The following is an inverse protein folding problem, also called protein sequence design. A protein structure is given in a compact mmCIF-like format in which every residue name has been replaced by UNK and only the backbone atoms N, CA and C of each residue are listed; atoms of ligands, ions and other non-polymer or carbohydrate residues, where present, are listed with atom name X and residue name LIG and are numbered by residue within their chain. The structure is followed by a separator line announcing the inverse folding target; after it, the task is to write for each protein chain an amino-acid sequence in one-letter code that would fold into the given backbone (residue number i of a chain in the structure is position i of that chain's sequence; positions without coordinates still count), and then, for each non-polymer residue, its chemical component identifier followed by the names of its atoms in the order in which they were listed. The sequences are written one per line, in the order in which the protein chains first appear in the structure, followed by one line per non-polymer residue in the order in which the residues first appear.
data_IF_377584212504
#
_entry.id   IF_377584212504
#
_cell.length_a   1.000
_cell.length_b   1.000
_cell.length_c   1.000
_cell.angle_alpha   90.00
_cell.angle_beta   90.00
_cell.angle_gamma   90.00
#
_symmetry.space_group_name_H-M   'P 1'
#
loop_
_entity.id
_entity.type
_entity.pdbx_description
1 polymer ?
#
# COMPACT_ATOMS: atom_id res chain seq x y z
N UNK A 1 13.00 -16.05 15.50
CA UNK A 1 12.10 -14.63 15.85
C UNK A 1 12.59 -13.62 14.86
N UNK A 2 11.72 -13.35 13.65
CA UNK A 2 11.98 -12.22 13.26
C UNK A 2 10.70 -11.14 13.29
N UNK A 3 10.08 -10.68 14.23
CA UNK A 3 9.42 -9.40 14.71
C UNK A 3 9.70 -8.57 13.33
N UNK A 4 8.07 -9.23 12.23
CA UNK A 4 7.89 -7.89 11.20
C UNK A 4 7.29 -6.27 11.53
N UNK A 5 8.00 -6.00 12.03
CA UNK A 5 7.49 -4.77 12.93
C UNK A 5 6.97 -4.06 11.58
N UNK A 6 6.08 -2.98 11.29
CA UNK A 6 5.36 -2.49 10.40
C UNK A 6 5.23 -1.15 11.24
N UNK A 7 5.95 0.15 10.64
CA UNK A 7 5.58 1.21 10.45
C UNK A 7 4.19 1.68 10.29
N UNK A 8 3.32 2.32 11.84
CA UNK A 8 2.05 3.39 11.36
C UNK A 8 2.27 3.97 12.21
N UNK A 9 2.05 5.28 11.09
CA UNK A 9 2.48 6.72 11.39
C UNK A 9 1.21 7.39 10.87
N UNK A 10 0.72 8.20 11.62
CA UNK A 10 -0.43 9.43 10.71
C UNK A 10 -0.08 10.66 11.17
N UNK A 11 0.31 10.95 10.07
CA UNK A 11 0.40 12.28 9.86
C UNK A 11 -0.61 13.17 9.69
N UNK A 12 -0.77 14.02 10.81
CA UNK A 12 -2.18 15.11 10.37
C UNK A 12 -1.01 16.52 10.24
N UNK A 13 -1.34 17.53 8.91
CA UNK A 13 -0.92 18.82 8.33
C UNK A 13 -1.95 19.43 9.01
N UNK A 14 -1.40 20.21 10.44
CA UNK A 14 -2.41 21.16 10.72
C UNK A 14 -2.49 22.02 10.12
N UNK A 15 -1.36 23.00 9.05
CA UNK A 15 -1.38 23.93 8.69
C UNK A 15 -1.31 23.87 6.82
N UNK A 16 -2.46 22.87 6.35
CA UNK A 16 -2.47 23.21 5.03
C UNK A 16 -4.17 23.68 4.50
N UNK A 17 -3.97 25.06 4.33
CA UNK A 17 -5.42 25.26 3.92
C UNK A 17 -6.06 24.57 2.40
N UNK A 18 -5.43 23.37 2.24
CA UNK A 18 -5.95 22.98 1.02
C UNK A 18 -5.55 21.13 1.58
N UNK A 19 -6.99 20.28 1.50
CA UNK A 19 -6.96 19.15 1.28
C UNK A 19 -5.87 18.15 0.29
N UNK A 20 -5.28 19.07 -0.50
CA UNK A 20 -4.59 19.15 -2.27
C UNK A 20 -3.39 18.55 -2.07
N UNK A 21 -2.85 18.35 -1.01
CA UNK A 21 -1.12 17.94 -0.77
C UNK A 21 -0.63 16.92 -0.67
N UNK A 22 -1.31 15.51 -0.87
CA UNK A 22 -0.92 14.21 -0.22
C UNK A 22 0.21 14.11 -0.74
N UNK A 23 0.80 14.36 -1.94
CA UNK A 23 2.27 14.00 -2.47
C UNK A 23 3.42 14.38 -1.68
N UNK A 24 3.20 15.47 -1.26
CA UNK A 24 4.22 16.61 -0.29
C UNK A 24 3.94 16.03 1.09
N UNK A 25 2.87 15.52 1.67
CA UNK A 25 2.02 15.13 2.73
C UNK A 25 3.21 13.94 2.68
N UNK A 26 3.46 12.58 1.43
CA UNK A 26 4.25 11.56 2.06
C UNK A 26 5.60 11.64 1.69
N UNK A 27 6.09 12.86 0.74
CA UNK A 27 7.70 12.66 0.65
C UNK A 27 7.96 13.37 1.74
N UNK A 28 7.33 14.27 2.46
CA UNK A 28 7.68 14.83 3.92
C UNK A 28 7.56 13.75 5.10
N UNK A 29 7.18 13.04 5.15
CA UNK A 29 6.64 12.03 5.66
C UNK A 29 7.56 10.75 5.96
N UNK A 30 7.81 10.64 4.81
CA UNK A 30 9.62 9.44 4.52
C UNK A 30 10.79 10.24 5.14
N UNK A 31 10.33 11.18 5.05
CA UNK A 31 11.69 12.03 5.47
C UNK A 31 11.49 11.86 7.17
N UNK A 32 10.54 12.62 7.91
CA UNK A 32 10.81 12.39 8.86
C UNK A 32 10.51 10.86 9.61
N UNK A 33 9.93 10.12 9.22
CA UNK A 33 10.00 8.89 9.92
C UNK A 33 11.04 8.18 9.42
N UNK A 34 12.36 8.12 8.29
CA UNK A 34 13.37 7.83 8.22
C UNK A 34 14.56 8.15 9.11
N UNK A 35 14.67 9.53 8.92
CA UNK A 35 14.97 10.59 10.33
C UNK A 35 15.07 10.22 11.74
N UNK A 36 13.50 9.77 12.38
CA UNK A 36 13.64 9.28 13.53
C UNK A 36 13.33 8.13 14.08
N UNK A 37 12.79 7.36 13.25
CA UNK A 37 12.02 6.28 13.48
C UNK A 37 12.13 4.96 13.03
N UNK A 38 13.23 4.85 11.83
CA UNK A 38 13.57 4.10 10.95
C UNK A 38 14.33 2.70 10.97
N UNK A 39 14.86 3.01 12.08
CA UNK A 39 16.20 2.31 12.69
C UNK A 39 15.58 1.06 13.36
N UNK A 40 14.00 0.75 13.76
CA UNK A 40 13.15 0.14 14.88
C UNK A 40 12.53 -0.88 13.51
N UNK A 41 12.43 -0.56 12.59
CA UNK A 41 11.16 -1.27 11.27
C UNK A 41 11.86 -1.38 10.24
N UNK A 42 11.43 -2.75 9.65
CA UNK A 42 12.12 -3.18 8.09
C UNK A 42 10.83 -2.77 7.10
N UNK A 43 9.30 -2.19 7.17
CA UNK A 43 8.77 -1.82 6.39
C UNK A 43 7.71 -0.77 6.79
N UNK A 44 7.18 0.32 5.89
CA UNK A 44 6.57 1.04 5.72
C UNK A 44 5.36 0.85 4.74
N UNK A 45 4.29 1.16 5.99
CA UNK A 45 2.90 1.17 5.35
C UNK A 45 1.97 2.56 4.96
N UNK A 46 1.99 2.69 3.84
CA UNK A 46 0.74 4.15 3.28
C UNK A 46 -0.28 3.79 3.81
N UNK A 47 -1.72 4.13 4.09
CA UNK A 47 -2.82 4.11 3.79
C UNK A 47 -3.87 4.89 3.84
N UNK A 48 -4.45 5.06 3.00
CA UNK A 48 -5.86 6.03 3.46
C UNK A 48 -6.58 5.77 4.91
N UNK A 49 -7.74 6.72 5.18
CA UNK A 49 -8.13 6.24 6.41
C UNK A 49 -9.27 5.72 5.90
N UNK A 50 -9.79 4.91 4.91
CA UNK A 50 -10.85 4.20 4.15
C UNK A 50 -10.28 2.85 4.31
N UNK A 51 -8.64 2.40 4.11
CA UNK A 51 -8.60 0.96 4.31
C UNK A 51 -8.36 0.24 4.96
N UNK A 52 -8.95 -0.96 5.01
CA UNK A 52 -8.56 -2.19 6.00
C UNK A 52 -7.62 -3.17 5.84
N UNK A 53 -7.05 -3.29 6.58
CA UNK A 53 -5.45 -4.25 6.73
C UNK A 53 -5.85 -5.15 7.54
N UNK A 54 -5.61 -6.82 6.59
CA UNK A 54 -5.43 -8.29 7.76
C UNK A 54 -3.89 -7.83 8.21
N UNK A 55 -4.02 -7.88 9.59
CA UNK A 55 -2.46 -7.70 9.90
C UNK A 55 -1.60 -8.92 9.36
N UNK A 56 -2.30 -10.06 9.99
CA UNK A 56 -1.72 -11.33 10.14
C UNK A 56 -1.44 -11.66 8.49
N UNK A 57 -2.10 -11.58 7.56
CA UNK A 57 -1.87 -11.45 6.26
C UNK A 57 -0.74 -10.58 5.46
N UNK A 58 -0.52 -9.29 6.39
CA UNK A 58 0.38 -8.44 5.88
C UNK A 58 1.54 -8.97 6.34
N UNK A 59 2.07 -9.63 7.39
CA UNK A 59 2.58 -10.07 8.24
C UNK A 59 3.50 -11.32 7.17
N UNK A 60 2.62 -12.27 7.48
CA UNK A 60 2.93 -13.62 6.03
C UNK A 60 3.06 -13.25 4.69
N UNK A 61 2.64 -12.15 3.83
CA UNK A 61 3.01 -11.96 2.87
C UNK A 61 4.57 -11.19 3.15
N UNK A 62 4.81 -10.27 3.75
CA UNK A 62 6.12 -9.70 3.88
C UNK A 62 7.23 -10.43 4.66
N UNK A 63 6.97 -11.30 5.06
CA UNK A 63 8.00 -12.66 5.41
C UNK A 63 9.00 -13.01 4.54
N UNK A 64 8.30 -13.49 3.33
CA UNK A 64 8.42 -13.62 2.16
C UNK A 64 9.99 -12.77 1.20
N UNK A 65 9.88 -11.87 2.00
CA UNK A 65 10.91 -10.39 1.36
C UNK A 65 11.48 -10.27 2.30
N UNK A 66 13.32 -9.96 1.59
CA UNK A 66 13.87 -9.10 2.43
C UNK A 66 14.04 -7.52 2.14
N UNK A 67 13.62 -7.16 3.75
CA UNK A 67 13.57 -5.65 3.77
C UNK A 67 15.06 -4.96 3.20
N UNK A 68 15.99 -5.41 3.49
CA UNK A 68 17.12 -5.07 2.58
C UNK A 68 17.39 -4.59 1.38
N UNK A 69 16.39 -4.99 0.45
CA UNK A 69 16.25 -5.71 -0.80
C UNK A 69 15.05 -3.83 -1.18
N UNK A 70 15.40 -3.27 -2.52
CA UNK A 70 14.62 -2.39 -2.50
C UNK A 70 12.92 -3.05 -3.02
N UNK A 71 12.24 -3.27 -2.15
CA UNK A 71 10.57 -3.25 -2.42
C UNK A 71 9.46 -2.38 -2.63
N UNK A 72 8.70 -2.38 -3.50
CA UNK A 72 7.26 -1.57 -3.41
C UNK A 72 6.25 -2.02 -4.18
N UNK A 73 5.33 -2.27 -2.93
CA UNK A 73 4.21 -3.26 -3.11
C UNK A 73 2.33 -2.61 -3.05
N UNK A 74 1.70 -3.10 -3.72
CA UNK A 74 0.77 -2.69 -3.27
C UNK A 74 -0.65 -3.11 -4.72
N UNK A 75 -1.49 -2.13 -4.62
CA UNK A 75 -2.57 -3.34 -6.17
C UNK A 75 -1.32 -2.17 -7.44
N UNK A 76 -1.88 -3.07 -8.29
CA UNK A 76 -0.68 -2.43 -9.67
C UNK A 76 -1.71 -1.78 -10.88
N UNK A 77 -1.72 -0.88 -11.18
CA UNK A 77 -2.09 0.11 -12.31
C UNK A 77 -1.05 -0.10 -13.35
N UNK A 78 -1.45 0.29 -14.35
CA UNK A 78 -0.33 0.46 -15.49
C UNK A 78 -1.03 1.95 -16.55
N UNK A 79 -1.66 2.39 -16.03
CA UNK A 79 -1.78 3.75 -16.95
C UNK A 79 -1.34 4.89 -17.00
N UNK A 80 -0.35 5.33 -17.50
CA UNK A 80 0.49 7.09 -17.31
C UNK A 80 1.96 6.22 -17.28
N UNK A 81 2.08 5.01 -16.50
CA UNK A 81 3.62 4.67 -16.72
C UNK A 81 4.29 3.24 -17.21
N UNK A 82 4.40 3.13 -17.87
CA UNK A 82 5.57 1.58 -18.82
C UNK A 82 5.57 0.49 -17.76
N UNK A 83 6.08 0.76 -16.45
CA UNK A 83 6.26 -0.21 -15.53
C UNK A 83 5.08 -0.41 -14.74
N UNK A 84 3.98 0.40 -14.47
CA UNK A 84 2.82 0.49 -13.82
C UNK A 84 3.38 1.31 -12.32
N UNK A 85 2.61 1.40 -11.67
CA UNK A 85 2.78 2.06 -10.66
C UNK A 85 1.45 0.78 -9.10
N UNK A 86 1.85 1.30 -8.21
CA UNK A 86 0.83 1.30 -6.47
C UNK A 86 0.03 1.97 -6.90
N UNK A 87 -1.25 1.99 -6.44
CA UNK A 87 -2.49 2.80 -6.06
C UNK A 87 -3.70 2.12 -5.99
N UNK A 88 -5.13 2.97 -5.34
CA UNK A 88 -6.20 2.74 -4.86
C UNK A 88 -5.97 3.48 -3.35
N UNK A 89 -5.48 2.21 -2.65
CA UNK A 89 -5.95 2.22 -1.10
C UNK A 89 -4.45 2.09 -0.12
N UNK A 90 -3.65 1.63 -0.43
CA UNK A 90 -2.10 1.23 0.56
C UNK A 90 -0.88 0.47 -0.41
N UNK A 91 0.13 1.03 0.12
CA UNK A 91 1.71 0.95 -0.29
C UNK A 91 2.40 0.27 0.92
N UNK A 92 3.18 -0.48 0.27
CA UNK A 92 4.06 -0.94 1.28
C UNK A 92 5.56 -0.61 0.78
N UNK A 93 6.80 -0.34 1.64
CA UNK A 93 8.11 -0.09 0.99
C UNK A 93 9.03 -0.59 2.13
N UNK A 94 9.39 -1.32 1.44
CA UNK A 94 11.39 -1.57 2.44
C UNK A 94 11.54 -0.88 2.79
N UNK A 95 12.43 -0.73 4.11
CA UNK A 95 13.64 -0.12 4.67
C UNK A 95 14.67 0.34 3.44
N UNK A 96 14.73 -0.41 2.76
CA UNK A 96 16.22 -0.47 1.29
C UNK A 96 15.85 0.79 0.64
N UNK A 97 13.98 0.62 0.20
CA UNK A 97 13.55 1.81 -0.62
C UNK A 97 13.73 3.13 -0.30
N UNK A 98 13.11 3.05 1.34
CA UNK A 98 12.89 4.41 1.94
C UNK A 98 14.28 5.11 2.09
N UNK A 99 15.17 4.39 2.52
CA UNK A 99 16.45 4.59 2.63
C UNK A 99 16.92 5.53 1.28
N UNK A 100 17.00 4.59 0.30
CA UNK A 100 17.43 4.87 -1.40
C UNK A 100 17.01 6.76 -1.00
N UNK A 101 15.39 6.23 -1.21
CA UNK A 101 14.78 7.38 -1.27
C UNK A 101 15.33 8.58 -0.98
N UNK A 102 15.27 8.43 1.03
CA UNK A 102 15.65 9.64 1.37
C UNK A 102 17.31 10.35 0.92
N UNK A 103 17.86 9.51 0.92
CA UNK A 103 19.09 9.69 0.65
C UNK A 103 19.75 10.96 -1.48
N UNK A 104 18.62 10.40 -2.00
CA UNK A 104 18.22 10.65 -3.11
C UNK A 104 17.72 12.29 -2.94
N UNK A 105 16.82 12.20 -2.27
CA UNK A 105 16.05 13.68 -1.43
C UNK A 105 17.10 14.58 -0.96
N UNK A 106 18.08 13.58 0.27
CA UNK A 106 18.77 14.38 0.76
C UNK A 106 19.94 15.38 -0.20
N UNK A 107 20.24 14.74 -1.56
CA UNK A 107 21.33 15.71 -2.41
C UNK A 107 20.56 16.36 -3.49
N UNK A 108 19.09 16.04 -3.54
CA UNK A 108 18.63 16.90 -4.40
C UNK A 108 17.43 16.93 -3.52
N UNK A 109 16.82 18.26 -3.03
CA UNK A 109 15.53 18.26 -2.42
C UNK A 109 14.24 18.04 -3.74
N UNK A 110 14.32 18.46 -4.44
CA UNK A 110 13.53 18.23 -5.84
C UNK A 110 13.54 17.09 -6.78
N UNK A 111 14.18 16.15 -6.03
CA UNK A 111 14.35 15.11 -6.69
C UNK A 111 13.22 14.29 -6.79
N UNK A 112 11.97 14.17 -6.61
CA UNK A 112 10.88 14.06 -6.53
C UNK A 112 9.85 15.26 -6.88
N UNK A 113 9.48 15.53 -8.09
CA UNK A 113 8.72 16.70 -8.64
C UNK A 113 7.34 16.18 -8.28
N UNK A 114 6.72 17.33 -7.49
CA UNK A 114 5.21 17.43 -7.39
C UNK A 114 4.38 16.67 -8.34
N UNK A 115 3.58 16.05 -8.16
CA UNK A 115 2.72 15.89 -8.77
C UNK A 115 0.93 15.48 -8.17
N UNK A 116 0.06 16.43 -8.84
CA UNK A 116 -1.34 16.09 -8.77
C UNK A 116 -2.00 14.83 -8.18
N UNK A 117 -1.48 13.65 -8.71
CA UNK A 117 -1.62 12.41 -8.07
C UNK A 117 -0.83 11.73 -7.59
N UNK A 118 -0.73 11.39 -6.25
CA UNK A 118 0.55 11.45 -5.23
C UNK A 118 1.24 9.88 -5.17
N UNK A 119 -0.22 8.74 -5.77
CA UNK A 119 0.76 7.45 -6.19
C UNK A 119 2.17 7.22 -7.81
N UNK A 120 1.18 8.35 -8.49
CA UNK A 120 2.29 8.80 -9.71
C UNK A 120 3.10 9.36 -9.45
N UNK A 121 3.19 10.51 -9.09
CA UNK A 121 3.98 11.34 -8.16
C UNK A 121 5.14 10.84 -7.46
N UNK A 122 5.20 9.48 -6.75
CA UNK A 122 6.07 8.88 -5.93
C UNK A 122 6.10 7.61 -7.09
N UNK A 123 5.76 6.90 -7.80
CA UNK A 123 6.09 5.71 -8.46
C UNK A 123 7.13 6.33 -9.71
N UNK A 124 7.00 7.60 -9.87
CA UNK A 124 8.01 8.22 -10.87
C UNK A 124 9.28 8.62 -10.22
N UNK A 125 9.05 8.63 -8.92
CA UNK A 125 10.20 9.38 -8.08
C UNK A 125 11.03 7.91 -8.13
N UNK A 126 10.71 7.26 -7.75
CA UNK A 126 11.02 5.06 -7.67
C UNK A 126 11.77 4.95 -8.74
N UNK A 127 11.04 5.27 -9.75
CA UNK A 127 11.21 4.85 -10.77
C UNK A 127 12.96 5.21 -11.77
N UNK A 128 13.05 6.33 -11.46
CA UNK A 128 14.23 7.24 -10.93
C UNK A 128 15.25 6.76 -10.29
N UNK A 129 14.84 5.83 -9.86
CA UNK A 129 16.20 5.03 -8.52
C UNK A 129 15.87 3.04 -9.12
N UNK A 130 15.19 2.77 -10.16
CA UNK A 130 15.04 1.92 -10.78
C UNK A 130 13.73 0.72 -9.97
N UNK A 131 13.19 1.59 -9.05
CA UNK A 131 12.30 0.29 -8.12
C UNK A 131 11.02 0.75 -8.50
N UNK A 132 10.48 -0.64 -9.29
CA UNK A 132 9.14 -0.54 -9.64
C UNK A 132 8.16 -1.62 -9.13
N UNK A 133 6.41 -1.26 -9.29
CA UNK A 133 6.09 -2.24 -8.59
C UNK A 133 6.01 -3.70 -8.90
N UNK A 134 5.86 -4.56 -8.05
CA UNK A 134 6.18 -6.02 -7.91
C UNK A 134 5.07 -6.33 -7.85
N UNK A 135 5.04 -7.50 -8.44
CA UNK A 135 3.74 -8.29 -8.30
C UNK A 135 2.98 -9.05 -7.36
N UNK A 136 2.30 -8.85 -6.52
CA UNK A 136 1.44 -8.79 -5.29
C UNK A 136 0.22 -9.68 -5.32
N UNK A 137 -0.38 -10.66 -6.27
CA UNK A 137 -1.36 -11.33 -6.38
C UNK A 137 -0.52 -12.88 -5.99
N UNK A 138 -1.45 -13.24 -5.17
CA UNK A 138 -1.40 -14.84 -5.00
C UNK A 138 -0.88 -16.18 -6.46
N UNK A 139 -0.86 -17.00 -5.45
CA UNK A 139 -0.53 -17.65 -6.78
C UNK A 139 -1.57 -18.40 -7.99
N UNK A 140 -2.73 -18.16 -7.27
CA UNK A 140 -3.84 -18.25 -8.50
C UNK A 140 -3.96 -16.97 -9.23
N UNK A 141 -3.46 -15.42 -9.15
CA UNK A 141 -3.69 -14.65 -9.39
C UNK A 141 -4.44 -13.50 -9.03
N UNK A 142 -5.13 -14.22 -7.82
CA UNK A 142 -5.82 -13.18 -7.15
C UNK A 142 -5.56 -12.32 -6.58
N UNK A 143 -5.88 -10.95 -5.90
CA UNK A 143 -5.22 -9.94 -5.38
C UNK A 143 -5.05 -9.75 -4.37
N UNK A 144 -3.75 -9.72 -3.64
CA UNK A 144 -3.50 -9.43 -2.15
C UNK A 144 -4.38 -7.89 -1.36
N UNK A 145 -4.71 -7.02 -2.35
CA UNK A 145 -4.63 -5.38 -2.37
C UNK A 145 -5.52 -5.07 -3.18
N UNK A 146 -6.65 -5.34 -2.61
CA UNK A 146 -8.41 -4.56 -3.38
C UNK A 146 -7.93 -3.64 -3.45
N UNK A 147 -7.98 -2.63 -4.54
CA UNK A 147 -7.88 -1.14 -4.80
C UNK A 147 -9.17 -0.12 -4.44
N UNK A 148 -10.79 -0.86 -5.06
CA UNK A 148 -11.75 -0.38 -5.26
C UNK A 148 -12.26 -0.82 -4.08
N UNK A 149 -13.70 -0.32 -3.87
CA UNK A 149 -14.77 -0.35 -3.26
C UNK A 149 -15.32 -1.68 -3.46
N UNK A 150 -15.35 -2.45 -2.04
CA UNK A 150 -16.32 -4.08 -2.43
C UNK A 150 -17.34 -4.83 -3.23
N UNK A 151 -18.26 -3.32 -3.79
CA UNK A 151 -19.30 -3.63 -4.86
C UNK A 151 -19.01 -3.65 -5.76
N UNK A 152 -17.89 -2.88 -6.26
CA UNK A 152 -17.36 -2.82 -7.57
C UNK A 152 -16.47 -4.26 -7.85
N UNK A 153 -15.59 -4.32 -6.99
CA UNK A 153 -14.99 -5.72 -7.54
C UNK A 153 -16.07 -6.75 -7.28
N UNK A 154 -16.89 -7.18 -6.25
CA UNK A 154 -17.80 -7.82 -6.43
C UNK A 154 -18.83 -8.11 -7.76
N UNK A 155 -19.04 -7.18 -8.22
CA UNK A 155 -19.99 -7.42 -9.36
C UNK A 155 -18.79 -7.39 -10.72
N UNK A 156 -17.61 -6.76 -9.90
CA UNK A 156 -16.69 -6.12 -11.25
C UNK A 156 -17.42 -5.72 -11.90
N UNK A 157 -18.07 -3.99 -12.09
CA UNK A 157 -18.67 -2.92 -12.37
C UNK A 157 -17.70 -2.03 -12.73
N UNK A 158 -16.44 -2.33 -12.42
CA UNK A 158 -15.35 -0.83 -12.62
C UNK A 158 -15.14 -0.32 -13.86
N UNK A 159 -15.49 0.79 -13.67
CA UNK A 159 -15.33 1.97 -15.14
C UNK A 159 -14.05 1.64 -16.13
N UNK A 160 -12.83 0.99 -15.08
CA UNK A 160 -11.76 0.91 -15.43
C UNK A 160 -10.98 -0.44 -15.60
N UNK A 161 -11.52 -1.67 -16.40
CA UNK A 161 -10.99 -2.68 -15.70
C UNK A 161 -9.56 -2.92 -16.58
N UNK A 162 -9.53 -1.66 -17.35
CA UNK A 162 -8.06 -2.06 -18.28
C UNK A 162 -6.60 -1.09 -17.61
N UNK A 163 -7.33 -0.23 -16.37
CA UNK A 163 -6.54 0.04 -15.47
C UNK A 163 -5.19 -0.73 -14.61
N UNK A 164 -5.71 -1.67 -14.42
CA UNK A 164 -5.55 -2.73 -13.62
C UNK A 164 -4.39 -3.46 -14.32
N UNK A 165 -3.32 -3.87 -14.16
CA UNK A 165 -1.84 -4.62 -14.34
C UNK A 165 -2.47 -5.95 -14.22
N UNK A 166 -3.19 -6.41 -13.31
CA UNK A 166 -3.44 -7.56 -12.63
C UNK A 166 -4.72 -8.17 -12.67
N UNK A 167 -5.23 -9.40 -13.46
CA UNK A 167 -6.58 -9.67 -13.58
C UNK A 167 -7.75 -10.02 -12.66
N UNK A 168 -8.80 -9.38 -12.53
CA UNK A 168 -9.80 -9.41 -11.76
C UNK A 168 -10.54 -10.54 -11.45
N UNK A 169 -11.44 -11.10 -10.62
CA UNK A 169 -12.58 -12.19 -10.63
C UNK A 169 -13.33 -11.58 -10.42
N UNK A 170 -14.60 -12.54 -10.13
CA UNK A 170 -15.62 -11.83 -9.92
C UNK A 170 -16.55 -12.92 -8.72
N UNK A 171 -17.81 -12.24 -8.07
CA UNK A 171 -18.27 -12.39 -7.11
C UNK A 171 -17.17 -12.73 -6.06
N UNK A 172 -17.50 -14.16 -4.94
CA UNK A 172 -16.56 -14.49 -3.77
C UNK A 172 -15.18 -14.68 -4.40
N UNK A 173 -14.78 -14.91 -5.65
CA UNK A 173 -13.72 -15.16 -6.11
C UNK A 173 -12.15 -14.14 -6.22
N UNK A 174 -13.11 -12.94 -5.86
CA UNK A 174 -12.17 -11.46 -6.24
C UNK A 174 -11.04 -12.11 -4.43
N UNK A 175 -11.60 -12.32 -3.35
CA UNK A 175 -11.12 -12.96 -2.01
C UNK A 175 -9.56 -14.19 -2.89
N UNK A 176 -8.80 -13.69 -2.09
CA UNK A 176 -7.50 -14.40 -2.26
C UNK A 176 -7.68 -14.60 -0.55
N UNK A 177 -7.54 -16.26 -0.10
CA UNK A 177 -7.28 -16.53 1.43
C UNK A 177 -6.13 -15.80 1.96
N UNK A 178 -5.39 -15.22 1.13
CA UNK A 178 -4.35 -15.04 1.81
C UNK A 178 -4.18 -12.98 1.51
N UNK A 179 -5.37 -12.25 1.33
CA UNK A 179 -5.76 -10.90 1.49
C UNK A 179 -4.83 -10.17 2.13
N UNK A 180 -4.44 -8.82 2.06
CA UNK A 180 -3.54 -7.89 2.89
C UNK A 180 -4.77 -7.18 3.15
N UNK A 181 -5.47 -6.14 2.27
CA UNK A 181 -5.96 -5.21 2.12
C UNK A 181 -7.27 -4.99 1.30
N UNK A 182 -8.35 -4.34 2.35
CA UNK A 182 -9.50 -3.85 1.29
C UNK A 182 -9.79 -2.07 1.52
N UNK A 183 -9.95 -1.35 0.17
CA UNK A 183 -10.14 0.07 -0.26
C UNK A 183 -11.44 0.68 0.16
N UNK A 184 -11.44 1.40 0.51
CA UNK A 184 -13.22 2.23 0.45
C UNK A 184 -14.31 1.53 1.56
N UNK A 185 -13.68 1.06 2.69
CA UNK A 185 -14.53 0.26 3.71
C UNK A 185 -14.88 1.32 4.48
N UNK A 186 -16.11 1.40 5.11
CA UNK A 186 -17.39 2.58 6.11
C UNK A 186 -16.31 2.05 7.28
N UNK A 187 -16.09 3.01 8.17
CA UNK A 187 -16.13 2.81 9.80
C UNK A 187 -16.74 1.53 9.77
N UNK A 188 -17.58 1.70 9.75
CA UNK A 188 -19.11 0.73 10.72
C UNK A 188 -18.57 -0.97 9.78
N UNK A 189 -18.41 -0.52 8.84
CA UNK A 189 -17.97 -2.17 7.94
C UNK A 189 -16.28 -2.68 8.63
N UNK A 190 -15.50 -1.70 8.91
CA UNK A 190 -14.05 -2.01 9.40
C UNK A 190 -14.31 -2.90 10.98
N UNK A 191 -15.12 -1.90 11.55
CA UNK A 191 -15.53 -2.88 12.64
C UNK A 191 -16.88 -4.38 12.69
N UNK A 192 -16.98 -4.01 11.75
CA UNK A 192 -17.76 -5.21 10.85
C UNK A 192 -16.58 -6.77 10.60
N UNK A 193 -15.73 -6.26 10.22
CA UNK A 193 -14.98 -7.04 9.50
C UNK A 193 -13.73 -7.84 10.53
N UNK A 194 -13.84 -6.32 11.63
CA UNK A 194 -13.46 -6.72 12.87
C UNK A 194 -13.17 -7.24 13.62
N UNK A 195 -14.73 -7.89 13.81
CA UNK A 195 -15.79 -8.68 15.16
C UNK A 195 -16.13 -10.21 13.81
N UNK A 196 -16.01 -10.17 12.60
CA UNK A 196 -16.54 -11.17 12.33
C UNK A 196 -14.89 -12.31 11.98
N UNK A 197 -13.63 -11.61 11.81
CA UNK A 197 -12.66 -12.02 11.30
C UNK A 197 -12.02 -12.32 12.81
N UNK A 198 -11.86 -11.94 13.98
CA UNK A 198 -11.23 -12.23 15.42
C UNK A 198 -12.57 -12.26 16.33
N UNK A 199 -13.54 -11.97 16.23
CA UNK A 199 -14.19 -11.98 17.79
C UNK A 199 -15.54 -13.14 17.50
N UNK A 200 -16.05 -13.01 16.39
CA UNK A 200 -17.05 -14.38 15.88
C UNK A 200 -16.28 -15.86 15.44
N UNK A 201 -15.66 -15.81 14.39
CA UNK A 201 -14.60 -16.59 14.13
C UNK A 201 -13.42 -17.34 15.50
N UNK A 202 -13.68 -18.10 16.41
CA UNK A 202 -13.41 -18.61 17.28
C UNK A 202 -11.90 -19.27 16.96
N UNK A 203 -10.81 -19.07 17.80
CA UNK A 203 -9.38 -19.50 17.48
C UNK A 203 -9.33 -20.77 18.13
N UNK A 204 -10.23 -21.49 18.22
CA UNK A 204 -10.81 -22.86 18.54
C UNK A 204 -10.87 -23.64 17.22
N UNK A 205 -11.59 -23.07 16.12
CA UNK A 205 -12.34 -23.70 15.42
C UNK A 205 -11.00 -23.94 13.97
N UNK A 206 -9.93 -24.26 13.98
CA UNK A 206 -9.14 -25.09 13.31
C UNK A 206 -8.16 -25.78 13.84
#
# INVERSE_FOLDING_TARGET
MNDTSIVHYSLWTTNTTKSLDAHNKTIRAWKYVFNNISDKFDWYYKADDDTYMISEKMREFLKKYNPKEPHFFGARFKMYLKNGYNSGAGMIFSYETVRLLNEALNKDSNFCEYHVYEDLGIAQCLAKLNIFPEKTTDENGKHRFLPYNFQEMYYNTLDAPGWLKDPIGKGFDIFSPSLVQLHHVQPNDMLLIEAMLYKVRNASDC
#
